data_IF_179838232985
#
_entry.id   IF_179838232985
#
_cell.length_a   1.000
_cell.length_b   1.000
_cell.length_c   1.000
_cell.angle_alpha   90.00
_cell.angle_beta   90.00
_cell.angle_gamma   90.00
#
_symmetry.space_group_name_H-M   'P 1'
#
loop_
_entity.id
_entity.type
_entity.pdbx_description
1 polymer ?
#
# COMPACT_ATOMS: atom_id res chain seq x y z
N UNK A 1 -26.77 0.20 7.53
CA UNK A 1 -25.40 0.67 7.14
C UNK A 1 -24.52 -0.54 5.76
N UNK A 2 -24.25 0.60 5.03
CA UNK A 2 -23.66 -0.35 3.76
C UNK A 2 -22.87 -1.08 4.61
N UNK A 3 -22.32 -2.22 4.10
CA UNK A 3 -21.12 -3.56 4.75
C UNK A 3 -20.36 -2.75 4.55
N UNK A 4 -19.24 -2.22 4.92
CA UNK A 4 -18.09 -1.51 4.40
C UNK A 4 -16.98 -2.86 4.18
N UNK A 5 -15.68 -2.51 3.10
CA UNK A 5 -15.11 -3.57 2.71
C UNK A 5 -14.29 -4.62 3.95
N UNK A 6 -14.72 -4.46 5.26
CA UNK A 6 -13.89 -5.29 6.21
C UNK A 6 -15.09 -6.53 6.26
N UNK A 7 -16.33 -6.24 6.22
CA UNK A 7 -17.65 -7.38 6.31
C UNK A 7 -17.58 -8.32 5.18
N UNK A 8 -17.01 -8.16 4.26
CA UNK A 8 -16.83 -8.54 2.93
C UNK A 8 -15.70 -9.43 2.84
N UNK A 9 -14.90 -8.55 3.62
CA UNK A 9 -13.63 -9.93 3.80
C UNK A 9 -13.83 -10.81 4.88
N UNK A 10 -14.66 -10.69 6.07
CA UNK A 10 -14.62 -11.83 7.02
C UNK A 10 -16.24 -12.53 6.59
N UNK A 11 -16.82 -12.43 5.85
CA UNK A 11 -17.54 -12.97 5.06
C UNK A 11 -17.37 -14.12 4.08
N UNK A 12 -15.70 -13.68 3.55
CA UNK A 12 -14.83 -14.39 2.60
C UNK A 12 -14.26 -15.29 3.60
N UNK A 13 -14.13 -15.63 4.77
CA UNK A 13 -13.25 -16.47 5.46
C UNK A 13 -14.22 -17.51 6.73
N UNK A 14 -13.57 -18.21 6.91
CA UNK A 14 -14.15 -18.95 7.80
C UNK A 14 -14.12 -18.42 9.30
N UNK A 15 -15.21 -18.85 10.30
CA UNK A 15 -15.28 -18.41 11.68
C UNK A 15 -14.20 -19.08 12.43
N UNK A 16 -13.28 -19.95 12.03
CA UNK A 16 -11.95 -19.97 12.94
C UNK A 16 -10.92 -18.90 12.39
N UNK A 17 -10.97 -18.48 11.45
CA UNK A 17 -10.38 -17.75 10.92
C UNK A 17 -9.97 -16.09 11.40
N UNK A 18 -8.87 -15.54 11.67
CA UNK A 18 -8.97 -14.16 11.98
C UNK A 18 -8.73 -13.36 10.59
N UNK A 19 -9.58 -12.04 10.90
CA UNK A 19 -9.19 -10.68 10.13
C UNK A 19 -9.18 -10.01 11.62
N UNK A 20 -7.85 -9.26 11.11
CA UNK A 20 -7.94 -7.59 11.59
C UNK A 20 -7.01 -6.67 10.90
N UNK A 21 -7.92 -5.42 11.55
CA UNK A 21 -7.01 -4.35 10.68
C UNK A 21 -5.70 -3.73 11.09
N UNK A 22 -4.86 -3.83 10.22
CA UNK A 22 -3.33 -3.24 10.76
C UNK A 22 -3.40 -1.87 10.87
N UNK A 23 -3.91 -1.24 9.98
CA UNK A 23 -3.58 0.12 10.15
C UNK A 23 -4.57 0.70 9.08
N UNK A 24 -4.97 1.81 9.03
CA UNK A 24 -5.30 2.72 7.71
C UNK A 24 -6.71 1.99 6.72
N UNK A 25 -5.67 1.44 5.17
CA UNK A 25 -6.68 0.55 4.52
C UNK A 25 -6.12 -1.12 4.54
N UNK A 26 -5.52 -1.37 5.34
CA UNK A 26 -4.54 -2.45 5.50
C UNK A 26 -5.34 -3.35 6.32
N UNK A 27 -5.73 -4.46 6.08
CA UNK A 27 -6.32 -5.50 6.72
C UNK A 27 -5.32 -7.01 6.66
N UNK A 28 -5.06 -7.95 8.09
CA UNK A 28 -4.10 -8.86 8.11
C UNK A 28 -5.30 -10.19 8.55
N UNK A 29 -5.19 -11.13 7.31
CA UNK A 29 -6.26 -12.36 7.71
C UNK A 29 -5.35 -13.44 7.85
N UNK A 30 -5.59 -14.21 9.20
CA UNK A 30 -4.64 -15.67 9.30
C UNK A 30 -5.99 -16.82 9.00
N UNK A 31 -5.72 -17.61 8.12
CA UNK A 31 -6.15 -19.03 8.18
C UNK A 31 -5.31 -19.96 8.50
N UNK A 32 -6.02 -20.30 9.38
CA UNK A 32 -5.54 -21.56 10.19
C UNK A 32 -5.93 -23.05 9.70
N UNK A 33 -4.57 -23.58 9.58
CA UNK A 33 -4.60 -25.28 9.40
C UNK A 33 -5.05 -24.93 7.37
N UNK A 34 -5.12 -24.34 6.48
CA UNK A 34 -5.52 -23.98 5.31
C UNK A 34 -4.37 -24.44 4.31
N UNK A 35 -4.34 -25.51 3.19
CA UNK A 35 -3.54 -24.98 2.43
C UNK A 35 -3.47 -24.18 1.02
N UNK A 36 -2.34 -23.74 1.00
CA UNK A 36 -2.12 -22.77 0.02
C UNK A 36 -2.73 -22.34 -1.20
N UNK A 37 -3.27 -23.75 -2.01
CA UNK A 37 -4.21 -23.85 -3.01
C UNK A 37 -5.17 -23.10 -2.49
N UNK A 38 -5.75 -23.52 -1.09
CA UNK A 38 -7.59 -23.18 -0.68
C UNK A 38 -7.29 -21.83 -0.16
N UNK A 39 -5.88 -21.56 0.24
CA UNK A 39 -6.23 -19.60 0.68
C UNK A 39 -5.74 -19.03 -0.82
N UNK A 40 -5.72 -19.43 -1.30
CA UNK A 40 -5.49 -18.71 -2.56
C UNK A 40 -6.41 -18.39 -3.68
N UNK A 41 -7.46 -19.37 -3.21
CA UNK A 41 -9.11 -19.24 -4.38
C UNK A 41 -9.97 -18.57 -3.29
N UNK A 42 -9.67 -18.68 -1.57
CA UNK A 42 -10.03 -17.35 -0.59
C UNK A 42 -9.85 -16.12 -1.28
N UNK A 43 -8.66 -15.82 -1.63
CA UNK A 43 -8.06 -14.50 -1.69
C UNK A 43 -8.73 -13.85 -3.41
N UNK A 44 -8.36 -15.03 -3.85
CA UNK A 44 -9.13 -14.56 -5.55
C UNK A 44 -10.80 -14.07 -5.27
N UNK A 45 -11.36 -14.86 -4.10
CA UNK A 45 -12.73 -14.63 -3.96
C UNK A 45 -13.18 -13.84 -3.16
N UNK A 46 -12.15 -13.17 -2.53
CA UNK A 46 -12.51 -11.93 -2.00
C UNK A 46 -12.20 -10.73 -3.10
N UNK A 47 -11.24 -10.86 -3.81
CA UNK A 47 -10.40 -9.80 -4.80
C UNK A 47 -11.81 -9.43 -5.80
N UNK A 48 -12.82 -10.69 -6.21
CA UNK A 48 -13.65 -10.35 -6.91
C UNK A 48 -14.87 -10.10 -6.13
N UNK A 49 -14.85 -10.59 -4.69
CA UNK A 49 -16.05 -9.48 -3.96
C UNK A 49 -16.06 -8.22 -3.62
N UNK A 50 -14.74 -7.55 -3.55
CA UNK A 50 -14.61 -6.19 -3.54
C UNK A 50 -14.68 -5.86 -4.83
N UNK A 51 -14.08 -5.92 -5.81
CA UNK A 51 -14.07 -5.32 -7.20
C UNK A 51 -15.86 -5.43 -7.94
N UNK A 52 -16.36 -6.27 -7.12
CA UNK A 52 -17.87 -6.33 -7.28
C UNK A 52 -19.02 -5.08 -6.58
N UNK A 53 -18.54 -5.26 -5.59
CA UNK A 53 -18.61 -3.77 -4.30
C UNK A 53 -18.51 -2.65 -4.68
N UNK A 54 -19.95 -2.24 -5.23
CA UNK A 54 -20.43 -1.05 -5.23
C UNK A 54 -20.40 -0.02 -4.07
N UNK A 55 -19.40 1.15 -3.91
CA UNK A 55 -18.92 1.80 -2.79
C UNK A 55 -19.61 3.14 -3.27
N UNK A 56 -20.97 3.42 -2.33
CA UNK A 56 -22.25 4.45 -2.70
C UNK A 56 -21.40 5.53 -1.99
N UNK A 57 -21.31 6.82 -2.40
CA UNK A 57 -20.91 8.00 -1.21
C UNK A 57 -21.32 9.57 -1.82
N UNK A 58 -22.23 9.82 -1.23
CA UNK A 58 -23.02 11.15 -1.84
C UNK A 58 -23.54 11.21 -3.22
N UNK A 59 -24.12 10.08 -3.33
CA UNK A 59 -24.73 9.95 -4.59
C UNK A 59 -23.79 9.61 -5.62
N UNK A 60 -22.56 9.32 -5.63
CA UNK A 60 -21.40 8.29 -6.35
C UNK A 60 -20.80 7.26 -6.48
N UNK A 61 -21.14 6.69 -7.50
CA UNK A 61 -20.78 5.23 -6.95
C UNK A 61 -18.76 5.26 -7.45
N UNK A 62 -18.60 4.51 -6.56
CA UNK A 62 -16.69 4.21 -6.63
C UNK A 62 -16.47 2.54 -6.65
N UNK A 63 -15.82 2.55 -7.87
CA UNK A 63 -14.85 1.23 -8.09
C UNK A 63 -13.70 0.95 -6.73
N UNK A 64 -13.91 0.13 -5.86
CA UNK A 64 -12.54 -0.30 -5.36
C UNK A 64 -11.99 -1.19 -5.45
N UNK A 65 -10.72 -1.46 -5.58
CA UNK A 65 -10.33 -3.03 -5.51
C UNK A 65 -9.31 -3.24 -4.21
N UNK A 66 -9.03 -4.62 -4.19
CA UNK A 66 -8.08 -4.84 -2.98
C UNK A 66 -6.38 -5.70 -3.61
N UNK A 67 -5.75 -5.77 -2.91
CA UNK A 67 -4.47 -6.31 -3.49
C UNK A 67 -4.32 -7.70 -2.54
N UNK A 68 -3.74 -8.51 -2.43
CA UNK A 68 -3.77 -9.90 -1.58
C UNK A 68 -1.92 -9.92 -1.32
N UNK A 69 -1.18 -10.31 -0.51
CA UNK A 69 -0.24 -10.79 -0.48
C UNK A 69 -0.63 -12.00 0.22
N UNK A 70 0.00 -12.90 -0.15
CA UNK A 70 -0.30 -14.51 0.66
C UNK A 70 1.78 -15.04 0.96
N UNK A 71 1.66 -15.81 2.24
CA UNK A 71 2.56 -16.29 2.86
C UNK A 71 2.16 -17.45 3.58
N UNK A 72 2.98 -18.59 2.97
CA UNK A 72 2.70 -20.12 3.81
C UNK A 72 3.30 -18.90 5.36
N UNK A 73 2.87 -20.03 6.29
CA UNK A 73 3.10 -19.44 7.88
C UNK A 73 3.59 -21.11 8.27
N UNK A 74 4.97 -21.28 8.61
CA UNK A 74 5.55 -22.71 8.99
C UNK A 74 6.88 -22.39 10.37
N UNK A 75 6.86 -23.19 11.12
CA UNK A 75 7.89 -23.54 11.68
C UNK A 75 8.71 -22.55 11.30
N UNK A 76 9.35 -22.95 10.50
CA UNK A 76 10.82 -22.35 9.97
C UNK A 76 10.29 -21.24 9.41
N UNK A 77 9.26 -20.05 9.36
CA UNK A 77 9.01 -18.72 8.66
C UNK A 77 9.53 -17.34 9.72
N UNK A 78 10.35 -17.77 10.33
CA UNK A 78 11.20 -16.60 11.08
C UNK A 78 10.27 -16.01 12.62
N UNK A 79 10.39 -14.53 12.53
CA UNK A 79 9.68 -13.92 13.43
C UNK A 79 7.96 -13.39 12.84
N UNK A 80 7.41 -12.80 13.91
CA UNK A 80 5.71 -12.53 13.32
C UNK A 80 6.50 -11.10 12.44
N UNK A 81 7.25 -9.98 12.37
CA UNK A 81 7.72 -9.12 11.65
C UNK A 81 8.13 -9.57 10.53
N UNK A 82 9.28 -10.74 10.20
CA UNK A 82 9.19 -11.16 9.29
C UNK A 82 8.65 -12.28 8.18
N UNK A 83 7.06 -12.67 8.52
CA UNK A 83 6.48 -13.04 8.07
C UNK A 83 5.22 -11.71 7.56
N UNK A 84 4.76 -10.54 8.60
CA UNK A 84 4.14 -9.17 7.88
C UNK A 84 5.14 -8.88 7.11
N UNK A 85 6.49 -8.49 6.62
CA UNK A 85 7.01 -7.94 5.91
C UNK A 85 7.22 -8.67 4.73
N UNK A 86 7.01 -9.70 4.62
CA UNK A 86 7.07 -10.95 3.32
C UNK A 86 5.50 -10.98 2.37
N UNK A 87 4.55 -10.32 3.91
CA UNK A 87 3.12 -10.34 3.51
C UNK A 87 3.13 -9.14 2.21
N UNK A 88 4.13 -7.85 3.60
CA UNK A 88 3.28 -6.79 2.75
C UNK A 88 4.50 -6.81 1.35
N UNK A 89 5.49 -7.56 1.37
CA UNK A 89 6.48 -7.23 -0.15
C UNK A 89 5.06 -7.57 -1.11
N UNK A 90 4.87 -9.35 -1.13
CA UNK A 90 3.93 -9.71 -1.66
C UNK A 90 2.66 -8.98 -2.06
N UNK A 91 2.14 -8.49 -1.36
CA UNK A 91 1.11 -7.22 -1.37
C UNK A 91 1.72 -6.11 -2.55
N UNK A 92 2.73 -6.12 -2.29
CA UNK A 92 3.36 -4.63 -3.17
C UNK A 92 3.38 -5.23 -4.88
N UNK A 93 4.16 -6.54 -4.91
CA UNK A 93 4.11 -7.28 -6.08
C UNK A 93 2.29 -7.11 -6.85
N UNK A 94 1.40 -7.72 -6.15
CA UNK A 94 0.26 -7.38 -6.39
C UNK A 94 -0.18 -6.43 -6.66
N UNK A 95 -0.03 -5.24 -6.29
CA UNK A 95 -0.71 -3.71 -6.35
C UNK A 95 0.10 -3.64 -7.76
N UNK A 96 1.07 -3.98 -8.06
CA UNK A 96 1.99 -3.56 -9.34
C UNK A 96 1.73 -4.46 -10.93
N UNK A 97 1.24 -5.65 -10.33
CA UNK A 97 0.06 -6.25 -11.48
C UNK A 97 -1.07 -6.02 -11.63
N UNK A 98 -1.68 -5.09 -10.82
CA UNK A 98 -3.15 -4.92 -11.25
C UNK A 98 -3.94 -5.24 -10.40
N UNK A 99 -3.72 -5.38 -9.13
CA UNK A 99 -4.63 -5.85 -7.86
C UNK A 99 -5.48 -6.82 -7.94
N UNK A 100 -4.40 -7.45 -7.61
CA UNK A 100 -4.20 -9.22 -7.71
C UNK A 100 -3.69 -10.04 -6.29
N UNK A 101 -3.71 -11.24 -6.34
CA UNK A 101 -3.53 -12.22 -5.79
C UNK A 101 -2.20 -12.50 -5.70
N UNK A 102 -0.86 -12.27 -4.68
CA UNK A 102 0.55 -12.54 -5.07
C UNK A 102 0.86 -13.63 -3.90
N UNK A 103 1.61 -14.77 -3.93
CA UNK A 103 2.05 -15.75 -3.07
C UNK A 103 3.59 -15.45 -2.93
N UNK A 104 3.51 -15.09 -1.99
CA UNK A 104 5.26 -15.12 -1.40
C UNK A 104 6.30 -15.73 -1.83
N UNK A 105 7.28 -15.60 -2.84
CA UNK A 105 8.55 -16.32 -3.01
C UNK A 105 9.54 -15.63 -2.79
N UNK A 106 10.66 -16.00 -1.82
CA UNK A 106 11.73 -15.20 -1.37
C UNK A 106 12.71 -14.93 -2.42
N UNK A 107 12.33 -15.52 -3.64
CA UNK A 107 13.47 -15.64 -5.17
C UNK A 107 13.12 -14.15 -5.83
N UNK A 108 11.12 -14.65 -5.71
CA UNK A 108 10.55 -13.73 -7.25
C UNK A 108 10.82 -12.54 -6.06
N UNK A 109 10.34 -12.05 -4.67
CA UNK A 109 10.35 -10.90 -4.26
C UNK A 109 11.55 -9.91 -4.00
N UNK A 110 12.73 -10.78 -4.10
CA UNK A 110 14.13 -9.96 -3.55
C UNK A 110 14.14 -9.60 -5.56
N UNK A 111 13.74 -10.48 -6.59
CA UNK A 111 14.17 -9.69 -7.80
C UNK A 111 13.45 -8.33 -8.01
N UNK A 112 11.84 -8.71 -7.04
CA UNK A 112 10.90 -7.65 -7.80
C UNK A 112 11.18 -6.49 -6.85
N UNK A 113 11.83 -6.77 -5.81
CA UNK A 113 11.97 -5.36 -4.75
C UNK A 113 13.01 -4.73 -5.85
N UNK A 114 14.33 -5.46 -6.34
CA UNK A 114 15.28 -5.00 -6.68
C UNK A 114 15.25 -4.15 -8.05
N UNK A 115 14.49 -5.05 -9.08
CA UNK A 115 13.98 -3.74 -9.97
C UNK A 115 12.79 -2.69 -9.59
N UNK A 116 12.12 -2.78 -8.73
CA UNK A 116 11.23 -1.81 -8.25
C UNK A 116 12.54 -0.27 -7.93
N UNK A 117 13.63 -1.06 -6.82
CA UNK A 117 14.16 0.35 -6.27
C UNK A 117 15.34 0.81 -7.58
N UNK A 118 15.82 0.05 -8.17
CA UNK A 118 16.39 0.40 -9.44
C UNK A 118 15.61 1.33 -10.44
N UNK A 119 14.46 1.12 -10.81
CA UNK A 119 13.29 2.19 -11.47
C UNK A 119 13.35 3.34 -10.85
N UNK A 120 12.70 3.42 -8.99
CA UNK A 120 12.78 4.20 -8.49
C UNK A 120 14.15 5.44 -8.34
N UNK A 121 15.43 5.01 -8.41
CA UNK A 121 16.53 5.19 -8.02
C UNK A 121 16.43 6.48 -9.52
N UNK A 122 16.18 5.77 -10.61
CA UNK A 122 16.49 6.71 -12.24
C UNK A 122 15.48 7.53 -12.30
N UNK A 123 14.41 7.17 -11.56
CA UNK A 123 13.18 8.35 -11.63
C UNK A 123 13.46 9.15 -10.46
N UNK A 124 13.78 9.31 -9.70
CA UNK A 124 14.27 10.00 -9.05
C UNK A 124 15.54 11.26 -9.37
N UNK A 125 16.69 10.42 -10.06
CA UNK A 125 17.56 11.03 -10.69
C UNK A 125 17.07 11.73 -11.48
N UNK A 126 16.59 11.32 -12.48
CA UNK A 126 15.98 11.84 -13.85
C UNK A 126 14.87 13.02 -12.67
N UNK A 127 13.74 13.13 -11.95
CA UNK A 127 13.16 14.12 -11.56
C UNK A 127 13.86 15.58 -10.85
N UNK A 128 15.20 15.13 -10.10
CA UNK A 128 16.10 16.22 -8.99
C UNK A 128 16.08 17.10 -10.71
N UNK A 129 17.03 16.28 -12.00
CA UNK A 129 17.52 16.95 -12.86
C UNK A 129 16.63 17.84 -13.66
N UNK A 130 15.40 17.23 -14.32
CA UNK A 130 13.91 18.02 -14.66
C UNK A 130 13.48 18.53 -14.01
N UNK A 131 13.31 18.84 -12.44
CA UNK A 131 12.26 19.62 -11.50
C UNK A 131 10.88 19.23 -11.48
N UNK A 132 10.90 17.75 -11.30
CA UNK A 132 9.56 16.96 -11.57
C UNK A 132 8.89 16.71 -10.49
N UNK A 133 9.12 17.95 -9.64
CA UNK A 133 9.15 17.24 -7.67
C UNK A 133 7.76 18.76 -7.32
N UNK A 134 6.86 18.18 -7.15
CA UNK A 134 5.70 19.53 -6.67
C UNK A 134 5.94 19.49 -5.04
N UNK A 135 5.46 20.88 -4.68
CA UNK A 135 5.25 21.02 -3.56
C UNK A 135 3.54 21.52 -3.48
N UNK A 136 2.92 20.54 -2.69
CA UNK A 136 1.36 20.43 -2.28
C UNK A 136 1.22 21.04 -0.79
N UNK A 137 0.43 22.51 -0.62
CA UNK A 137 0.38 22.82 0.56
C UNK A 137 -1.12 22.01 1.21
N UNK A 138 -1.34 21.95 2.24
CA UNK A 138 -2.63 21.69 2.81
C UNK A 138 -2.65 22.58 4.70
N UNK A 139 -3.53 23.16 4.78
CA UNK A 139 -3.92 24.01 5.10
C UNK A 139 -4.01 23.21 6.55
N UNK A 140 -3.61 23.77 7.93
CA UNK A 140 -3.79 23.31 9.31
C UNK A 140 -4.87 24.18 10.10
N UNK A 141 -5.64 23.46 10.06
CA UNK A 141 -7.15 24.62 10.87
C UNK A 141 -7.43 23.82 12.41
N UNK A 142 -7.37 25.09 13.24
CA UNK A 142 -7.13 24.89 14.54
C UNK A 142 -8.91 24.44 14.77
N UNK A 143 -9.25 23.76 15.53
CA UNK A 143 -10.12 22.89 15.55
C UNK A 143 -11.48 23.59 17.15
N UNK A 144 -10.02 24.62 18.09
CA UNK A 144 -11.27 25.26 18.62
C UNK A 144 -10.48 26.77 18.18
N UNK A 145 -11.58 27.78 18.11
CA UNK A 145 -11.84 29.11 17.73
C UNK A 145 -11.07 29.82 18.43
N UNK A 146 -11.07 29.69 19.87
CA UNK A 146 -10.21 30.67 21.20
C UNK A 146 -8.31 30.30 20.90
N UNK A 147 -8.14 29.17 19.89
CA UNK A 147 -6.80 28.75 20.29
C UNK A 147 -5.85 30.22 18.97
N UNK A 148 -5.24 30.76 19.38
CA UNK A 148 -4.75 32.06 18.64
C UNK A 148 -2.87 31.23 17.93
N UNK A 149 -3.51 29.59 17.39
CA UNK A 149 -2.66 29.22 16.31
C UNK A 149 -2.36 30.08 15.13
N UNK A 150 -1.55 30.74 14.40
CA UNK A 150 -1.50 31.26 13.15
C UNK A 150 -1.97 30.35 11.90
N UNK A 151 -2.02 30.89 10.69
CA UNK A 151 -2.54 29.83 9.75
C UNK A 151 -0.84 28.71 9.84
N UNK A 152 -1.28 27.73 10.17
CA UNK A 152 0.08 26.54 9.38
C UNK A 152 -0.37 25.97 8.25
N UNK A 153 0.49 25.59 7.82
CA UNK A 153 0.75 24.56 6.20
C UNK A 153 1.70 23.89 6.45
N UNK A 154 1.05 22.76 5.96
CA UNK A 154 1.53 21.04 6.27
C UNK A 154 2.50 20.79 4.47
N UNK A 155 3.71 20.90 4.16
CA UNK A 155 4.34 20.94 3.08
C UNK A 155 3.83 19.56 2.84
N UNK A 156 3.35 18.84 1.77
CA UNK A 156 3.44 17.69 0.89
C UNK A 156 4.16 17.63 -0.05
N UNK A 157 5.24 16.64 -0.32
CA UNK A 157 5.90 16.33 -1.42
C UNK A 157 5.37 15.67 -2.29
N UNK A 158 5.51 15.77 -3.72
CA UNK A 158 5.16 15.34 -4.73
C UNK A 158 6.24 14.73 -5.78
N UNK A 159 5.69 13.86 -6.83
CA UNK A 159 6.88 13.71 -8.07
C UNK A 159 5.51 13.32 -8.78
N UNK A 160 6.26 14.15 -9.86
CA UNK A 160 5.27 13.94 -11.53
C UNK A 160 6.29 12.57 -12.01
N UNK A 161 5.70 11.97 -12.30
CA UNK A 161 6.14 10.38 -13.62
C UNK A 161 6.41 10.94 -14.67
N UNK A 162 6.98 10.09 -15.34
CA UNK A 162 7.20 10.60 -16.98
C UNK A 162 5.73 10.27 -17.91
N UNK A 163 4.60 9.96 -17.37
CA UNK A 163 3.35 9.90 -17.66
C UNK A 163 2.45 11.15 -16.81
N UNK A 164 3.25 11.92 -16.34
CA UNK A 164 2.67 13.14 -15.81
C UNK A 164 1.69 13.29 -14.56
N UNK A 165 1.74 11.55 -13.98
CA UNK A 165 1.21 11.71 -13.01
C UNK A 165 1.70 11.41 -11.72
N UNK A 166 1.10 12.05 -10.72
CA UNK A 166 1.62 12.65 -9.75
C UNK A 166 1.51 11.28 -8.39
N UNK A 167 2.83 11.20 -7.86
CA UNK A 167 2.92 9.83 -6.97
C UNK A 167 3.55 10.46 -5.48
N UNK A 168 2.79 9.68 -4.81
CA UNK A 168 2.97 10.59 -3.36
C UNK A 168 4.02 9.63 -3.09
N UNK A 169 4.97 10.51 -2.14
CA UNK A 169 5.80 10.11 -1.13
C UNK A 169 6.34 8.74 -0.51
N UNK A 170 5.20 7.88 -0.45
CA UNK A 170 5.34 6.29 0.06
C UNK A 170 6.09 5.50 -0.90
N UNK A 171 5.29 6.03 -2.23
CA UNK A 171 6.28 4.79 -3.62
C UNK A 171 7.90 5.28 -3.54
N UNK A 172 8.33 6.37 -3.17
CA UNK A 172 9.30 6.22 -3.39
C UNK A 172 10.32 6.74 -2.62
N UNK A 173 10.41 7.11 -1.66
CA UNK A 173 10.86 7.22 -0.25
C UNK A 173 12.01 7.02 0.24
N UNK A 174 11.77 4.96 0.61
CA UNK A 174 12.32 4.07 0.93
C UNK A 174 13.44 4.30 -0.19
N UNK A 175 13.17 4.18 -1.50
CA UNK A 175 14.41 4.48 -2.42
C UNK A 175 15.27 5.41 -2.40
N UNK A 176 14.54 6.41 -2.17
CA UNK A 176 15.38 8.20 -1.82
C UNK A 176 16.43 7.97 -0.58
N UNK A 177 15.77 7.20 0.81
CA UNK A 177 16.58 6.82 1.63
C UNK A 177 17.99 5.85 1.46
N UNK A 178 17.43 5.00 0.91
CA UNK A 178 18.28 3.84 0.57
C UNK A 178 19.75 3.81 -0.32
N UNK A 179 19.01 5.15 -1.26
CA UNK A 179 20.38 5.26 -2.16
C UNK A 179 21.28 6.63 -1.99
N UNK A 180 20.89 7.17 -0.60
CA UNK A 180 21.07 8.38 -0.07
C UNK A 180 21.24 9.50 -1.04
N UNK A 181 19.64 9.92 -1.63
CA UNK A 181 19.40 10.83 -2.38
C UNK A 181 18.14 12.03 -1.56
N UNK A 182 17.93 11.08 -0.49
CA UNK A 182 17.39 12.32 0.65
C UNK A 182 18.20 13.73 0.90
N UNK A 183 19.12 14.33 0.94
CA UNK A 183 19.92 15.26 1.36
C UNK A 183 19.90 15.79 -0.46
N UNK A 184 19.02 15.63 -1.39
CA UNK A 184 19.51 16.14 -2.82
C UNK A 184 17.66 16.58 -2.67
N UNK A 185 16.89 15.94 -2.27
CA UNK A 185 15.69 16.08 -2.35
C UNK A 185 14.87 16.87 -0.90
N UNK A 186 15.66 17.46 0.21
CA UNK A 186 15.60 18.52 1.03
C UNK A 186 16.47 19.53 0.66
N UNK A 187 17.51 19.37 -0.69
CA UNK A 187 17.74 20.63 -1.06
C UNK A 187 16.84 21.36 -1.81
N UNK A 188 16.02 20.26 -2.82
CA UNK A 188 14.64 20.91 -3.74
C UNK A 188 13.88 21.20 -3.20
N UNK A 189 13.15 21.20 -1.88
CA UNK A 189 12.02 21.09 -0.76
C UNK A 189 11.91 22.73 -0.42
#
# INVERSE_FOLDING_TARGET
RPRGVAALIKDAVRHSDTVGRLGGDEFGILLVGCPLEKARQIADDAVRAVADYRFVWKDKIFNIGVSIGLVEVSRESGSIEDMIGAADSACYVAKKQGGHVHVYSARDEASARQRGEIHWLQQLQAALKDGRFELHAQPIVAVDTQASLGPGLEILLRLRDESGTLVPPSEFMVAAERYRLMPHVDRWV
#
